data_IF_918561932120
#
_entry.id   IF_918561932120
#
_cell.length_a   1.000
_cell.length_b   1.000
_cell.length_c   1.000
_cell.angle_alpha   90.00
_cell.angle_beta   90.00
_cell.angle_gamma   90.00
#
_symmetry.space_group_name_H-M   'P 1'
#
loop_
_entity.id
_entity.type
_entity.pdbx_description
1 polymer ?
#
# COMPACT_ATOMS: atom_id res chain seq x y z
N UNK A 1 -38.53 20.02 -43.16
CA UNK A 1 -36.84 19.83 -43.20
C UNK A 1 -36.55 18.74 -42.23
N UNK A 2 -36.65 17.66 -41.76
CA UNK A 2 -35.84 16.37 -41.20
C UNK A 2 -34.85 16.48 -40.55
N UNK A 3 -33.93 17.14 -39.74
CA UNK A 3 -32.78 16.58 -39.89
C UNK A 3 -32.02 15.22 -39.41
N UNK A 4 -32.24 14.34 -40.04
CA UNK A 4 -31.68 12.71 -39.74
C UNK A 4 -30.24 12.89 -39.79
N UNK A 5 -29.49 12.93 -38.60
CA UNK A 5 -28.40 12.68 -38.85
C UNK A 5 -27.27 12.78 -37.51
N UNK A 6 -28.35 13.38 -36.67
CA UNK A 6 -27.47 13.20 -35.03
C UNK A 6 -27.52 11.85 -34.30
N UNK A 7 -28.29 10.50 -35.28
CA UNK A 7 -27.99 9.13 -34.49
C UNK A 7 -27.40 8.36 -34.53
N UNK A 8 -27.16 8.32 -36.43
CA UNK A 8 -26.19 7.60 -36.94
C UNK A 8 -24.46 7.77 -36.30
N UNK A 9 -24.44 9.55 -36.42
CA UNK A 9 -23.36 9.72 -35.96
C UNK A 9 -22.96 9.40 -34.59
N UNK A 10 -23.95 9.52 -32.98
CA UNK A 10 -23.53 9.00 -32.33
C UNK A 10 -23.33 7.60 -32.54
N UNK A 11 -23.73 6.82 -33.04
CA UNK A 11 -23.62 5.18 -33.53
C UNK A 11 -22.74 4.68 -33.56
N UNK A 12 -21.88 5.69 -34.41
CA UNK A 12 -20.51 5.59 -35.17
C UNK A 12 -19.33 5.67 -33.96
N UNK A 13 -19.91 7.16 -33.29
CA UNK A 13 -19.01 7.66 -32.25
C UNK A 13 -18.90 6.90 -30.72
N UNK A 14 -19.66 5.81 -30.27
CA UNK A 14 -19.70 5.83 -29.23
C UNK A 14 -19.15 4.68 -28.77
N UNK A 15 -18.75 3.48 -30.11
CA UNK A 15 -18.18 2.57 -30.08
C UNK A 15 -16.60 3.11 -29.46
N UNK A 16 -15.81 3.88 -30.34
CA UNK A 16 -14.72 4.52 -29.92
C UNK A 16 -14.29 4.89 -28.47
N UNK A 17 -15.92 5.30 -27.74
CA UNK A 17 -15.66 5.44 -26.51
C UNK A 17 -15.03 4.57 -25.24
N UNK A 18 -14.30 4.90 -24.14
CA UNK A 18 -14.64 4.32 -22.97
C UNK A 18 -15.23 4.47 -22.48
N UNK A 19 -15.32 3.13 -21.37
CA UNK A 19 -16.71 3.05 -20.68
C UNK A 19 -17.30 4.02 -19.70
N UNK A 20 -15.87 5.18 -19.25
CA UNK A 20 -16.60 6.40 -18.21
C UNK A 20 -17.35 7.40 -19.01
N UNK A 21 -16.41 7.24 -20.31
CA UNK A 21 -16.74 8.49 -21.38
C UNK A 21 -18.74 8.28 -21.57
N UNK A 22 -18.83 6.78 -21.80
CA UNK A 22 -20.26 6.30 -22.76
C UNK A 22 -21.12 6.78 -21.29
N UNK A 23 -20.86 6.56 -20.45
CA UNK A 23 -21.35 7.22 -19.02
C UNK A 23 -22.08 8.27 -18.84
N UNK A 24 -20.45 9.26 -18.92
CA UNK A 24 -21.13 10.98 -19.13
C UNK A 24 -21.93 11.48 -20.72
N UNK A 25 -22.08 10.71 -21.84
CA UNK A 25 -22.43 10.81 -22.80
C UNK A 25 -24.50 9.96 -22.37
N UNK A 26 -24.67 9.32 -21.89
CA UNK A 26 -25.67 9.02 -21.02
C UNK A 26 -26.50 10.44 -20.44
N UNK A 27 -25.51 11.39 -19.77
CA UNK A 27 -26.22 12.35 -19.33
C UNK A 27 -26.67 13.45 -20.05
N UNK A 28 -26.02 13.57 -21.20
CA UNK A 28 -26.40 14.89 -22.02
C UNK A 28 -27.48 14.93 -22.68
N UNK A 29 -28.46 13.89 -23.12
CA UNK A 29 -29.96 14.23 -23.37
C UNK A 29 -30.74 12.96 -23.52
N UNK A 30 -32.13 12.94 -23.29
CA UNK A 30 -32.63 11.87 -23.65
C UNK A 30 -32.18 10.73 -24.91
N UNK A 31 -31.91 11.65 -25.88
CA UNK A 31 -31.46 10.47 -27.31
C UNK A 31 -29.99 9.93 -26.97
N UNK A 32 -28.93 10.61 -26.19
CA UNK A 32 -27.74 10.36 -25.93
C UNK A 32 -28.05 9.08 -25.13
N UNK A 33 -29.07 9.43 -24.11
CA UNK A 33 -28.84 8.26 -22.71
C UNK A 33 -29.86 6.71 -23.89
N UNK A 34 -30.65 6.94 -24.59
CA UNK A 34 -30.98 5.86 -25.10
C UNK A 34 -30.42 5.38 -26.25
N UNK A 35 -29.63 6.07 -26.99
CA UNK A 35 -28.43 5.50 -28.08
C UNK A 35 -27.54 4.51 -27.29
N UNK A 36 -26.89 5.08 -26.02
CA UNK A 36 -25.85 4.68 -25.17
C UNK A 36 -26.11 3.66 -24.45
N UNK A 37 -27.32 3.39 -24.39
CA UNK A 37 -28.01 2.37 -23.39
C UNK A 37 -28.03 0.64 -24.28
N UNK A 38 -27.19 1.01 -25.80
CA UNK A 38 -27.63 -0.27 -26.30
C UNK A 38 -26.33 -1.01 -26.19
N UNK A 39 -26.85 -2.14 -25.20
CA UNK A 39 -25.46 -3.00 -25.06
C UNK A 39 -24.65 -3.66 -26.14
N UNK A 40 -24.71 -4.04 -27.23
CA UNK A 40 -23.45 -4.23 -28.33
C UNK A 40 -22.52 -2.78 -27.86
N UNK A 41 -22.69 -1.65 -27.75
CA UNK A 41 -21.36 -0.67 -27.12
C UNK A 41 -20.35 -0.87 -25.79
N UNK A 42 -21.58 -1.71 -24.99
CA UNK A 42 -21.07 -2.13 -23.61
C UNK A 42 -20.31 -3.28 -24.14
N UNK A 43 -20.95 -4.30 -24.61
CA UNK A 43 -20.00 -5.22 -25.33
C UNK A 43 -18.97 -4.94 -25.67
N UNK A 44 -18.75 -4.15 -26.66
CA UNK A 44 -17.30 -3.54 -27.35
C UNK A 44 -16.51 -3.30 -26.44
N UNK A 45 -16.54 -2.69 -25.21
CA UNK A 45 -16.10 -1.82 -24.22
C UNK A 45 -15.47 -3.09 -23.45
N UNK A 46 -16.35 -3.96 -23.22
CA UNK A 46 -15.56 -5.50 -22.14
C UNK A 46 -15.04 -6.40 -23.25
N UNK A 47 -15.34 -6.72 -23.94
CA UNK A 47 -14.37 -7.19 -25.04
C UNK A 47 -12.83 -6.89 -25.02
N UNK A 48 -12.61 -5.29 -24.89
CA UNK A 48 -11.73 -5.01 -25.23
C UNK A 48 -11.09 -4.76 -23.41
N UNK A 49 -12.16 -5.25 -22.22
CA UNK A 49 -10.85 -5.04 -21.00
C UNK A 49 -10.90 -6.78 -20.36
N UNK A 50 -12.21 -7.34 -20.96
CA UNK A 50 -12.08 -8.75 -20.50
C UNK A 50 -12.79 -9.76 -21.55
N UNK A 51 -12.09 -9.76 -23.00
CA UNK A 51 -11.95 -10.50 -23.70
C UNK A 51 -12.98 -12.55 -23.36
N UNK A 52 -12.62 -12.58 -22.46
CA UNK A 52 -12.94 -13.92 -22.39
C UNK A 52 -14.38 -14.12 -22.25
N UNK A 53 -14.93 -12.78 -20.54
CA UNK A 53 -16.45 -12.87 -20.69
C UNK A 53 -17.28 -12.59 -22.10
N UNK A 54 -16.73 -12.16 -23.01
CA UNK A 54 -17.51 -11.73 -24.38
C UNK A 54 -17.44 -13.27 -25.01
N UNK A 55 -15.81 -14.11 -24.96
CA UNK A 55 -16.23 -15.12 -25.52
C UNK A 55 -16.70 -16.51 -25.07
N UNK A 56 -17.05 -16.30 -24.16
CA UNK A 56 -18.15 -17.04 -22.83
C UNK A 56 -19.22 -16.56 -22.07
N UNK A 57 -19.83 -15.80 -22.46
CA UNK A 57 -20.54 -14.73 -22.43
C UNK A 57 -21.78 -15.95 -20.77
N UNK A 58 -21.96 -15.61 -19.52
CA UNK A 58 -22.74 -16.08 -18.63
C UNK A 58 -24.01 -15.87 -19.17
N UNK A 59 -24.91 -17.12 -19.20
CA UNK A 59 -27.00 -16.82 -19.47
C UNK A 59 -27.23 -15.28 -18.67
N UNK A 60 -28.01 -14.67 -19.70
CA UNK A 60 -28.48 -13.26 -19.46
C UNK A 60 -27.54 -12.56 -19.16
N UNK A 61 -25.74 -12.08 -20.01
CA UNK A 61 -24.97 -10.97 -19.78
C UNK A 61 -25.66 -10.21 -20.39
N UNK A 62 -25.80 -8.99 -19.87
CA UNK A 62 -25.92 -7.42 -19.96
C UNK A 62 -24.75 -6.60 -19.31
N UNK A 63 -23.90 -6.59 -20.66
CA UNK A 63 -22.42 -5.61 -19.94
C UNK A 63 -22.75 -4.52 -20.51
N UNK A 64 -23.28 -3.59 -19.85
CA UNK A 64 -23.42 -2.69 -19.54
C UNK A 64 -23.71 -2.58 -17.87
N UNK A 65 -24.14 -3.88 -17.15
CA UNK A 65 -24.31 -3.92 -15.82
C UNK A 65 -22.75 -4.19 -15.82
N UNK A 66 -21.97 -5.28 -16.45
CA UNK A 66 -21.34 -6.37 -15.70
C UNK A 66 -20.57 -5.11 -15.54
N UNK A 67 -20.01 -4.10 -16.63
CA UNK A 67 -18.71 -2.86 -16.92
C UNK A 67 -19.02 -1.90 -15.69
N UNK A 68 -20.43 -1.56 -15.32
CA UNK A 68 -20.54 -0.76 -13.97
C UNK A 68 -20.65 -1.54 -12.35
N UNK A 69 -20.51 -2.53 -12.85
CA UNK A 69 -20.52 -3.38 -11.27
C UNK A 69 -18.91 -3.55 -11.04
N UNK A 70 -18.04 -4.04 -12.08
CA UNK A 70 -16.47 -4.37 -12.52
C UNK A 70 -15.73 -2.77 -12.06
N UNK A 71 -16.65 -1.64 -12.48
CA UNK A 71 -15.60 -0.42 -12.54
C UNK A 71 -16.57 0.41 -11.14
N UNK A 72 -17.01 0.24 -10.59
CA UNK A 72 -17.37 1.01 -9.33
C UNK A 72 -16.07 0.83 -8.41
N UNK A 73 -15.86 1.74 -7.32
CA UNK A 73 -15.27 1.90 -6.39
C UNK A 73 -15.09 0.55 -5.51
N UNK A 74 -14.38 -0.07 -4.89
CA UNK A 74 -14.54 -1.22 -4.10
C UNK A 74 -15.51 -0.08 -2.42
N UNK A 75 -16.57 -0.64 -2.45
CA UNK A 75 -17.18 -0.25 -1.01
C UNK A 75 -16.03 -0.68 0.29
N UNK A 76 -15.22 0.43 1.10
CA UNK A 76 -14.99 -0.08 2.19
C UNK A 76 -15.94 -0.33 3.09
N UNK A 77 -16.08 -2.12 2.93
CA UNK A 77 -16.46 -2.71 3.98
C UNK A 77 -15.94 -2.47 5.78
N UNK A 78 -17.15 -2.36 6.34
CA UNK A 78 -16.62 -1.88 8.00
C UNK A 78 -15.73 -3.25 8.22
N UNK A 79 -14.48 -2.92 8.74
CA UNK A 79 -13.70 -4.21 8.99
C UNK A 79 -14.03 -4.53 9.92
N UNK A 80 -13.99 -5.75 11.24
CA UNK A 80 -14.43 -6.04 12.64
C UNK A 80 -13.61 -4.80 13.48
N UNK A 81 -13.64 -4.78 14.49
CA UNK A 81 -12.73 -3.62 15.39
C UNK A 81 -11.57 -5.09 15.32
N UNK A 82 -10.08 -4.50 15.41
CA UNK A 82 -9.06 -5.18 15.73
C UNK A 82 -9.44 -5.85 16.73
N UNK A 83 -8.76 -7.16 17.30
CA UNK A 83 -8.13 -7.38 18.51
C UNK A 83 -7.46 -6.85 19.00
N UNK A 84 -6.43 -6.34 18.48
CA UNK A 84 -5.04 -6.15 18.74
C UNK A 84 -5.00 -3.80 18.70
N UNK A 85 -4.62 -3.55 19.76
CA UNK A 85 -4.10 -2.23 19.85
C UNK A 85 -2.80 -1.84 20.04
N UNK A 86 -2.07 -0.86 19.47
CA UNK A 86 -0.79 -0.50 19.72
C UNK A 86 -0.42 -0.42 20.97
N UNK A 87 -1.24 0.07 22.01
CA UNK A 87 -0.79 0.02 23.35
C UNK A 87 -0.70 -1.49 24.24
N UNK A 88 -0.98 -2.34 23.07
CA UNK A 88 -0.67 -4.00 23.45
C UNK A 88 0.34 -4.12 23.10
N UNK A 89 0.86 -3.61 22.02
CA UNK A 89 2.10 -4.23 21.44
C UNK A 89 3.88 -3.40 21.90
N UNK A 90 4.91 -4.06 21.63
CA UNK A 90 6.33 -3.77 21.52
C UNK A 90 6.78 -4.42 20.62
N UNK A 91 7.72 -3.32 19.71
CA UNK A 91 8.88 -4.08 18.81
C UNK A 91 10.26 -3.85 19.26
N UNK A 92 10.36 -4.94 18.88
CA UNK A 92 12.23 -5.02 19.07
C UNK A 92 12.98 -5.21 17.90
N UNK A 93 13.69 -3.79 17.63
CA UNK A 93 14.05 -3.97 16.37
C UNK A 93 15.72 -3.52 16.85
N UNK A 94 16.38 -4.33 16.00
CA UNK A 94 17.71 -4.68 16.12
C UNK A 94 18.41 -4.55 14.82
N UNK A 95 19.53 -4.31 14.90
CA UNK A 95 20.59 -3.44 13.17
C UNK A 95 21.35 -4.23 13.53
N UNK A 96 22.91 -4.65 12.68
CA UNK A 96 24.17 -4.84 12.57
C UNK A 96 24.44 -4.83 11.58
N UNK A 97 26.00 -4.50 11.74
CA UNK A 97 26.69 -3.73 10.69
C UNK A 97 27.69 -4.93 10.64
N UNK A 98 28.04 -5.76 9.39
CA UNK A 98 28.95 -6.67 9.33
C UNK A 98 29.06 -7.99 10.89
N UNK A 99 27.47 -8.14 11.01
CA UNK A 99 27.66 -9.06 12.30
C UNK A 99 27.95 -8.33 13.66
N UNK A 100 27.95 -6.84 13.85
CA UNK A 100 28.39 -6.36 14.96
C UNK A 100 27.15 -5.34 15.22
N UNK A 101 26.25 -5.26 16.25
CA UNK A 101 24.78 -4.83 16.94
C UNK A 101 25.44 -3.63 17.05
N UNK A 102 24.38 -2.40 15.85
CA UNK A 102 24.70 -0.88 15.95
C UNK A 102 23.62 -0.25 16.50
N UNK A 103 22.48 -0.88 16.61
CA UNK A 103 21.48 -0.52 17.08
C UNK A 103 20.31 -1.83 17.83
N UNK A 104 19.63 -1.53 18.80
CA UNK A 104 18.93 -2.22 19.93
C UNK A 104 18.04 -1.58 20.39
N UNK A 105 16.47 -1.58 20.09
CA UNK A 105 15.59 -1.06 20.62
C UNK A 105 14.41 -1.85 21.00
N UNK A 106 13.99 -1.32 22.44
CA UNK A 106 12.69 -2.24 22.58
C UNK A 106 11.18 -0.98 22.52
N UNK A 107 10.79 -0.74 21.71
CA UNK A 107 9.33 0.40 21.49
C UNK A 107 8.07 0.03 21.50
N UNK A 108 7.61 0.95 22.41
CA UNK A 108 5.85 0.95 21.91
C UNK A 108 5.55 1.11 20.74
N UNK A 109 4.11 0.09 20.48
CA UNK A 109 3.82 0.52 19.46
C UNK A 109 3.13 1.98 19.46
N UNK A 110 2.67 2.44 20.30
CA UNK A 110 2.09 3.81 20.48
C UNK A 110 3.25 5.12 20.18
N UNK A 111 4.62 4.88 20.38
CA UNK A 111 5.52 5.19 19.95
C UNK A 111 5.53 5.42 18.15
N UNK A 112 5.65 4.18 17.80
CA UNK A 112 5.68 4.56 16.75
C UNK A 112 4.47 4.67 15.77
N UNK A 113 3.21 4.67 16.02
CA UNK A 113 1.79 5.20 15.35
C UNK A 113 2.14 6.89 15.79
N UNK A 114 2.63 7.73 16.65
CA UNK A 114 2.83 8.69 17.16
C UNK A 114 4.15 9.60 15.94
N UNK A 115 4.86 8.50 15.21
CA UNK A 115 5.97 8.94 14.26
C UNK A 115 6.76 10.08 14.91
N UNK A 116 7.09 10.81 13.84
CA UNK A 116 8.26 11.42 14.08
C UNK A 116 7.92 12.74 14.63
N UNK A 117 8.42 13.58 15.84
CA UNK A 117 8.22 14.50 16.42
C UNK A 117 8.75 15.52 16.26
N UNK A 118 9.88 15.78 15.19
CA UNK A 118 11.27 16.56 14.54
C UNK A 118 11.91 16.28 13.18
N UNK A 119 11.74 16.35 12.55
CA UNK A 119 12.37 16.44 11.45
C UNK A 119 13.20 16.87 10.99
N UNK A 120 14.78 16.77 10.91
CA UNK A 120 15.90 17.67 10.54
C UNK A 120 15.46 18.24 9.61
N UNK A 121 16.21 19.60 9.32
CA UNK A 121 16.51 20.34 8.48
C UNK A 121 17.37 19.75 7.29
N UNK A 122 17.03 19.88 6.52
CA UNK A 122 17.85 19.46 5.23
C UNK A 122 17.25 18.72 4.59
N UNK A 123 16.50 17.65 4.85
CA UNK A 123 15.81 16.60 4.30
C UNK A 123 15.52 17.31 2.51
N UNK A 124 15.44 16.16 1.68
CA UNK A 124 14.77 15.94 0.68
C UNK A 124 13.78 16.69 0.32
N UNK A 125 12.99 17.21 -0.88
CA UNK A 125 11.72 17.43 -0.86
C UNK A 125 10.54 16.18 -0.93
N UNK A 126 11.11 15.86 -2.05
CA UNK A 126 10.68 14.03 -2.01
C UNK A 126 10.31 13.18 -0.63
N UNK A 127 11.18 13.13 0.21
CA UNK A 127 11.27 12.59 1.66
C UNK A 127 10.41 13.86 2.44
N UNK A 128 10.00 14.76 2.36
CA UNK A 128 8.89 15.86 3.12
C UNK A 128 7.74 15.21 2.60
N UNK A 129 7.51 15.01 0.87
CA UNK A 129 6.15 14.93 0.52
C UNK A 129 6.24 13.35 1.18
N UNK A 130 6.57 12.14 0.84
CA UNK A 130 6.92 11.34 2.06
C UNK A 130 6.19 11.16 2.82
N UNK A 131 7.32 11.87 4.08
CA UNK A 131 6.62 11.97 5.08
C UNK A 131 5.16 12.95 5.68
N UNK A 132 4.90 13.31 4.66
CA UNK A 132 3.45 14.16 4.66
C UNK A 132 1.97 13.52 4.11
N UNK A 133 2.62 12.27 3.64
CA UNK A 133 1.62 11.36 3.36
C UNK A 133 0.64 10.74 3.96
N UNK A 134 -0.64 10.89 3.56
CA UNK A 134 -1.93 10.66 4.71
C UNK A 134 -2.01 8.76 4.75
N UNK A 135 -0.88 8.31 4.08
CA UNK A 135 -1.15 7.14 4.65
C UNK A 135 -0.49 6.37 6.17
N UNK A 136 -1.37 5.97 6.68
CA UNK A 136 -0.34 5.17 8.50
C UNK A 136 0.83 4.60 8.23
N UNK A 137 1.68 5.36 8.68
CA UNK A 137 3.51 4.72 8.31
C UNK A 137 4.06 4.36 10.01
N UNK A 138 4.15 3.50 10.28
CA UNK A 138 5.37 3.82 11.93
C UNK A 138 6.41 4.14 11.91
N UNK A 139 6.23 5.12 12.41
CA UNK A 139 8.09 5.61 12.08
C UNK A 139 8.46 5.55 13.80
N UNK A 140 9.74 6.02 14.08
CA UNK A 140 10.42 6.30 15.41
C UNK A 140 11.62 7.24 14.81
N UNK A 141 12.14 7.95 15.96
CA UNK A 141 13.31 8.67 15.78
C UNK A 141 14.34 7.78 16.49
N UNK A 142 15.31 7.97 16.04
CA UNK A 142 16.66 7.25 15.95
C UNK A 142 17.43 8.40 17.19
N UNK A 143 17.53 8.23 18.12
CA UNK A 143 18.38 8.69 19.17
C UNK A 143 19.01 7.95 20.43
N UNK A 144 20.21 8.72 20.16
CA UNK A 144 21.00 9.32 19.53
C UNK A 144 21.23 8.86 18.21
N UNK A 145 21.20 9.66 17.29
CA UNK A 145 21.30 9.40 15.78
C UNK A 145 22.53 8.59 15.48
N UNK A 146 22.17 7.83 14.68
CA UNK A 146 23.28 6.46 14.35
C UNK A 146 23.67 7.04 12.77
N UNK A 147 24.71 7.68 13.28
CA UNK A 147 26.34 7.11 11.97
C UNK A 147 26.74 6.42 11.66
N UNK A 148 26.61 5.96 10.09
CA UNK A 148 27.37 4.55 9.46
C UNK A 148 27.79 4.89 8.28
N UNK A 149 28.91 4.38 8.07
CA UNK A 149 29.38 4.08 6.42
C UNK A 149 28.58 3.74 5.52
N UNK A 150 28.69 4.67 4.46
CA UNK A 150 28.31 3.79 3.38
C UNK A 150 28.77 3.01 2.57
N UNK A 151 28.41 1.70 2.36
CA UNK A 151 29.07 0.70 1.47
C UNK A 151 28.57 -0.90 2.33
N UNK A 152 29.46 -1.21 3.84
CA UNK A 152 28.99 -2.38 4.63
C UNK A 152 27.25 -2.40 4.30
N UNK A 153 27.22 -4.14 4.42
CA UNK A 153 25.63 -4.25 4.69
C UNK A 153 25.45 -4.23 5.69
N UNK A 154 24.03 -3.33 6.20
CA UNK A 154 23.08 -3.59 7.24
C UNK A 154 22.34 -4.25 7.22
N UNK A 155 22.13 -5.27 8.22
CA UNK A 155 20.50 -5.74 8.41
C UNK A 155 19.86 -5.49 9.44
N UNK A 156 18.82 -5.69 9.47
CA UNK A 156 17.70 -5.70 10.41
C UNK A 156 17.02 -6.44 10.73
N UNK A 157 16.63 -6.71 12.01
CA UNK A 157 15.35 -7.73 12.96
C UNK A 157 14.68 -7.33 13.23
N UNK A 158 13.12 -7.18 13.23
CA UNK A 158 11.94 -7.16 13.97
C UNK A 158 10.74 -8.15 14.31
N UNK A 159 10.88 -7.94 15.62
CA UNK A 159 10.12 -8.97 16.89
C UNK A 159 8.87 -8.15 17.11
N UNK A 160 7.67 -8.92 16.96
CA UNK A 160 6.70 -7.63 17.68
C UNK A 160 6.48 -8.92 18.99
N UNK A 161 5.77 -8.20 20.10
CA UNK A 161 5.38 -8.57 21.83
C UNK A 161 4.37 -8.53 21.73
N UNK A 162 3.44 -9.21 21.75
CA UNK A 162 1.77 -8.80 22.71
C UNK A 162 1.84 -9.05 24.14
N UNK A 163 1.73 -7.62 24.91
CA UNK A 163 1.35 -7.80 26.60
C UNK A 163 0.76 -8.45 26.63
N UNK A 164 -0.62 -8.29 25.82
CA UNK A 164 -2.02 -8.64 26.40
C UNK A 164 -2.31 -10.03 26.63
N UNK A 165 -1.36 -10.95 25.50
CA UNK A 165 -1.29 -12.70 25.68
C UNK A 165 0.03 -13.23 25.57
N UNK A 166 1.41 -12.08 25.99
CA UNK A 166 2.51 -12.67 26.27
C UNK A 166 3.06 -13.62 25.24
N UNK A 167 2.80 -13.06 23.91
CA UNK A 167 3.33 -14.01 22.58
C UNK A 167 4.07 -13.28 21.66
N UNK A 168 4.74 -13.76 21.07
CA UNK A 168 5.91 -12.65 20.18
C UNK A 168 5.61 -13.29 18.69
N UNK A 169 6.39 -12.81 17.55
CA UNK A 169 5.78 -13.17 16.81
C UNK A 169 7.45 -12.31 15.67
N UNK A 170 8.04 -12.48 14.77
CA UNK A 170 8.55 -12.08 13.81
C UNK A 170 8.26 -11.76 12.82
N UNK A 171 8.39 -10.35 12.56
CA UNK A 171 8.06 -9.35 11.48
C UNK A 171 8.95 -9.41 10.16
N UNK A 172 10.36 -9.43 10.40
CA UNK A 172 11.60 -9.00 10.01
C UNK A 172 12.56 -9.93 10.38
N UNK A 173 13.48 -11.22 9.98
CA UNK A 173 14.22 -11.71 10.30
C UNK A 173 15.61 -11.79 9.47
N UNK A 174 16.69 -10.46 9.67
CA UNK A 174 17.69 -10.29 9.45
C UNK A 174 18.00 -9.98 8.25
N UNK A 175 16.93 -8.96 7.30
CA UNK A 175 16.71 -8.35 5.92
C UNK A 175 18.37 -7.48 6.21
N UNK A 176 18.69 -7.28 5.02
CA UNK A 176 19.61 -6.47 4.47
C UNK A 176 18.85 -5.06 3.47
N UNK A 177 19.71 -4.05 4.20
CA UNK A 177 19.42 -2.77 3.59
C UNK A 177 19.64 -2.54 1.69
N UNK A 178 19.31 -3.47 0.97
CA UNK A 178 19.77 -3.33 -0.27
C UNK A 178 19.47 -2.52 -1.19
N UNK A 179 18.04 -1.22 -0.84
CA UNK A 179 17.81 -0.98 -1.72
C UNK A 179 17.78 0.54 -1.37
N UNK A 180 19.02 1.65 -2.13
CA UNK A 180 18.80 3.10 -1.15
C UNK A 180 18.53 3.68 -1.91
N UNK A 181 17.49 4.67 -2.27
CA UNK A 181 17.40 5.44 -2.68
C UNK A 181 17.82 6.75 -2.51
N UNK A 182 18.83 7.52 -3.22
CA UNK A 182 19.56 8.42 -2.70
C UNK A 182 18.67 9.86 -2.77
N UNK A 183 17.50 9.74 -3.56
CA UNK A 183 16.85 10.72 -3.82
C UNK A 183 15.80 11.23 -3.07
N UNK A 184 15.45 10.14 -2.22
CA UNK A 184 14.53 10.33 -0.99
C UNK A 184 14.93 9.65 0.09
N UNK A 185 16.65 9.88 -0.02
CA UNK A 185 17.23 9.70 1.38
C UNK A 185 16.52 8.58 2.09
N UNK A 186 16.71 7.47 1.93
CA UNK A 186 16.21 6.08 2.16
C UNK A 186 16.42 4.82 1.90
N UNK A 187 16.90 3.89 2.73
CA UNK A 187 17.65 2.68 2.60
C UNK A 187 16.23 1.42 3.21
N UNK A 188 16.11 1.09 2.35
CA UNK A 188 15.07 0.06 2.35
C UNK A 188 15.19 -1.68 2.44
N UNK A 189 14.75 -1.95 3.29
CA UNK A 189 15.05 -3.75 3.49
C UNK A 189 13.26 -3.77 3.71
N UNK A 190 13.33 -5.10 3.74
CA UNK A 190 11.88 -6.28 3.12
C UNK A 190 11.43 -7.57 3.77
N UNK A 191 10.64 -7.95 4.20
CA UNK A 191 10.62 -9.81 4.46
C UNK A 191 8.91 -9.94 3.99
N UNK A 192 8.65 -11.46 3.68
CA UNK A 192 7.91 -11.70 3.96
C UNK A 192 6.87 -12.05 5.08
N UNK A 193 6.00 -11.68 5.74
CA UNK A 193 4.92 -11.87 6.71
C UNK A 193 4.81 -13.70 6.57
N UNK A 194 4.79 -13.53 7.88
CA UNK A 194 4.62 -15.07 8.71
C UNK A 194 3.22 -15.19 8.46
N UNK A 195 2.29 -15.37 8.25
CA UNK A 195 0.86 -15.78 8.86
C UNK A 195 0.81 -16.71 9.51
N UNK A 196 -0.22 -16.51 10.74
CA UNK A 196 -0.72 -17.88 11.38
C UNK A 196 -1.51 -18.71 10.19
N UNK A 197 -1.10 -20.37 10.84
CA UNK A 197 -1.70 -21.41 9.95
C UNK A 197 -3.43 -21.63 9.79
N UNK A 198 -4.25 -20.40 10.91
CA UNK A 198 -5.46 -20.14 10.54
C UNK A 198 -5.90 -19.69 9.19
N UNK A 199 -4.45 -18.61 8.55
CA UNK A 199 -4.75 -17.91 7.54
C UNK A 199 -3.90 -18.55 6.10
N UNK A 200 -4.43 -19.61 6.13
CA UNK A 200 -3.62 -20.64 4.73
C UNK A 200 -2.98 -20.25 3.25
N UNK A 201 -3.99 -19.10 2.98
CA UNK A 201 -4.39 -18.50 1.68
C UNK A 201 -3.53 -16.87 1.92
N UNK A 202 -3.09 -16.84 3.07
CA UNK A 202 -2.78 -14.79 3.27
C UNK A 202 -1.05 -15.44 2.34
N UNK A 203 -0.40 -15.10 2.03
CA UNK A 203 0.50 -14.74 1.28
C UNK A 203 1.42 -13.83 0.32
N UNK A 204 2.65 -13.73 0.03
CA UNK A 204 3.08 -12.41 -0.63
C UNK A 204 2.97 -11.04 -0.10
N UNK A 205 2.14 -10.84 1.34
CA UNK A 205 2.16 -9.45 1.44
C UNK A 205 3.76 -9.10 2.82
N UNK A 206 4.82 -8.17 2.33
CA UNK A 206 5.93 -7.65 3.05
C UNK A 206 5.84 -6.62 3.54
N UNK A 207 6.46 -6.69 4.76
CA UNK A 207 6.75 -5.54 6.36
C UNK A 207 7.91 -5.26 5.06
N UNK A 208 7.96 -3.75 5.68
CA UNK A 208 9.23 -2.56 4.51
C UNK A 208 9.68 -2.44 5.72
N UNK A 209 10.93 -2.05 5.96
CA UNK A 209 11.51 -1.45 6.61
C UNK A 209 12.57 -0.39 6.27
N UNK A 210 12.06 0.87 6.22
CA UNK A 210 13.13 2.26 6.10
C UNK A 210 14.18 2.44 7.05
N UNK A 211 15.37 2.82 6.60
CA UNK A 211 16.44 3.70 7.51
C UNK A 211 15.96 5.39 6.69
N UNK A 212 16.11 6.43 7.36
CA UNK A 212 15.82 7.74 6.95
C UNK A 212 17.19 8.27 7.81
N UNK A 213 17.75 9.18 6.38
CA UNK A 213 19.10 9.03 6.28
C UNK A 213 19.33 10.97 6.22
N UNK A 214 20.46 11.08 6.15
CA UNK A 214 20.79 12.55 5.75
C UNK A 214 22.40 12.06 5.38
N UNK A 215 22.89 12.60 4.23
CA UNK A 215 24.38 12.51 4.06
C UNK A 215 25.12 13.30 5.23
N UNK A 216 26.09 12.62 5.73
CA UNK A 216 27.39 13.14 6.32
C UNK A 216 28.56 13.21 5.96
N UNK A 217 29.23 14.37 5.13
CA UNK A 217 30.08 13.66 3.65
C UNK A 217 30.02 13.12 2.83
N UNK A 218 31.00 12.39 2.38
CA UNK A 218 30.78 11.82 0.94
C UNK A 218 30.70 10.29 1.58
N UNK A 219 31.22 10.14 2.71
CA UNK A 219 31.22 8.25 3.03
C UNK A 219 30.20 7.92 4.07
N UNK A 220 29.75 8.82 4.60
CA UNK A 220 29.10 8.42 6.09
C UNK A 220 27.23 9.51 5.56
N UNK A 221 26.05 8.30 6.30
CA UNK A 221 24.77 8.79 6.52
C UNK A 221 24.54 9.03 8.04
N UNK A 222 24.01 9.77 7.85
CA UNK A 222 23.20 10.18 9.51
C UNK A 222 21.87 9.51 9.63
N UNK A 223 21.45 8.13 10.19
CA UNK A 223 20.16 7.92 10.32
C UNK A 223 18.93 8.39 11.31
N UNK A 224 18.37 9.24 11.53
CA UNK A 224 17.76 10.12 12.15
C UNK A 224 16.24 9.39 12.58
N UNK A 225 15.60 8.89 11.20
CA UNK A 225 14.29 8.02 11.75
C UNK A 225 14.17 6.04 11.38
N UNK A 226 13.60 5.60 11.52
CA UNK A 226 13.41 4.57 11.14
C UNK A 226 11.55 4.42 10.75
N UNK A 227 11.52 3.94 9.70
CA UNK A 227 9.98 3.60 9.58
C UNK A 227 9.51 2.33 9.28
N UNK A 228 8.64 1.57 9.63
CA UNK A 228 7.94 0.01 9.59
C UNK A 228 6.79 0.08 8.54
N UNK A 229 6.56 -0.05 7.66
CA UNK A 229 5.42 0.22 6.71
C UNK A 229 5.09 -1.20 6.31
N UNK A 230 3.40 -1.62 5.83
CA UNK A 230 2.85 -2.70 5.21
C UNK A 230 2.03 -2.09 4.14
N UNK A 231 2.67 -1.24 3.25
CA UNK A 231 1.94 -0.26 2.08
C UNK A 231 1.29 -0.98 1.41
N UNK A 232 1.79 -2.59 1.17
CA UNK A 232 1.32 -3.57 -0.05
C UNK A 232 0.13 -3.90 0.40
N UNK A 233 -0.53 -3.93 1.45
CA UNK A 233 -1.73 -4.45 1.86
C UNK A 233 -2.47 -3.83 3.25
N UNK A 234 -1.94 -2.69 4.12
CA UNK A 234 -2.38 -2.02 4.91
C UNK A 234 -2.15 -0.37 4.90
N UNK A 235 -3.07 0.59 5.09
CA UNK A 235 -2.72 2.20 4.77
C UNK A 235 -3.66 2.97 5.93
N UNK A 236 -3.95 2.28 6.62
CA UNK A 236 -4.58 3.22 7.67
C UNK A 236 -4.28 2.10 9.28
N UNK A 237 -4.31 2.65 10.33
CA UNK A 237 -4.70 2.25 11.68
C UNK A 237 -4.95 0.76 11.60
N UNK A 238 -6.27 0.82 11.64
CA UNK A 238 -6.84 -0.17 11.75
C UNK A 238 -6.34 -1.53 10.82
N UNK A 239 -5.99 -1.40 9.82
CA UNK A 239 -5.45 -2.32 8.62
C UNK A 239 -4.54 -3.08 9.15
N UNK A 240 -3.89 -1.91 9.71
CA UNK A 240 -1.95 -2.74 10.21
C UNK A 240 -2.39 -3.25 11.12
N UNK A 241 -3.55 -2.91 12.45
CA UNK A 241 -3.76 -3.62 13.54
C UNK A 241 -4.08 -5.12 13.07
N UNK A 242 -5.14 -5.28 12.04
CA UNK A 242 -5.86 -6.50 11.41
C UNK A 242 -4.87 -7.27 10.70
N UNK A 243 -3.54 -6.44 10.47
CA UNK A 243 -2.11 -7.77 9.25
C UNK A 243 -1.69 -8.25 10.34
N UNK A 244 -1.34 -7.15 11.52
CA UNK A 244 -0.91 -7.95 13.27
C UNK A 244 -1.50 -8.86 13.59
N UNK A 245 -2.56 -8.86 13.80
CA UNK A 245 -3.58 -9.81 14.52
C UNK A 245 -3.48 -11.22 13.77
N UNK A 246 -2.94 -11.25 12.60
CA UNK A 246 -3.15 -12.19 11.54
C UNK A 246 -1.66 -13.23 12.14
N UNK A 247 -1.00 -12.67 12.00
CA UNK A 247 0.36 -13.19 12.10
C UNK A 247 0.83 -14.22 12.84
N UNK A 248 1.33 -15.11 12.57
CA UNK A 248 2.47 -16.62 13.59
C UNK A 248 2.44 -16.16 14.72
N UNK A 249 1.68 -15.61 15.79
CA UNK A 249 2.03 -15.67 17.55
C UNK A 249 2.16 -16.58 18.05
N UNK A 250 3.27 -16.73 18.95
CA UNK A 250 3.98 -17.83 19.68
C UNK A 250 4.04 -17.58 21.21
#
# INVERSE_FOLDING_TARGET
MENGFPGEVLKAVFPLLDGKDLVFCMLVCRQWCEIAKDDYFWKCICSRKWPSICKQPPSDTNFQKLYLTFSKPRKTVHLPVPKLTFEDLVFYIDMWLEGSLIFSQAVSGCILRAGLQNTPGGIPDVLVAHLNAADCILMMEVKPKLTVPMGPAITVSVLAHRKDTNKMTCIINTSSFDYIDSNAARALAYEYLRFSPRHPFISDIRAWMSLLFLYKGTNSIEVFGIELDFCDAARSEPEILWLLDMLDWK
#
